data_IF_500409052867
#
_entry.id   IF_500409052867
#
_cell.length_a   1.000
_cell.length_b   1.000
_cell.length_c   1.000
_cell.angle_alpha   90.00
_cell.angle_beta   90.00
_cell.angle_gamma   90.00
#
_symmetry.space_group_name_H-M   'P 1'
#
loop_
_entity.id
_entity.type
_entity.pdbx_description
1 polymer ?
#
# COMPACT_ATOMS: atom_id res chain seq x y z
N UNK A 1 3.48 23.65 6.15
CA UNK A 1 4.79 22.79 5.37
C UNK A 1 4.22 21.88 4.23
N UNK A 2 4.72 21.61 2.83
CA UNK A 2 4.03 20.97 1.74
C UNK A 2 4.00 19.53 2.26
N UNK A 3 2.81 19.16 1.87
CA UNK A 3 2.29 17.02 1.83
C UNK A 3 4.32 16.41 1.33
N UNK A 4 4.38 16.62 -0.11
CA UNK A 4 5.87 16.29 0.06
C UNK A 4 6.60 15.94 1.22
N UNK A 5 7.11 17.52 1.51
CA UNK A 5 7.97 17.86 2.81
C UNK A 5 7.92 17.07 4.44
N UNK A 6 6.60 16.64 4.08
CA UNK A 6 5.61 15.88 5.74
C UNK A 6 6.06 14.51 5.42
N UNK A 7 6.01 14.34 3.89
CA UNK A 7 6.14 12.27 3.49
C UNK A 7 7.88 12.35 3.57
N UNK A 8 8.94 12.98 3.19
CA UNK A 8 10.07 13.30 3.72
C UNK A 8 10.59 13.23 5.12
N UNK A 9 9.72 13.98 5.68
CA UNK A 9 10.40 14.07 7.32
C UNK A 9 9.65 12.64 7.60
N UNK A 10 8.49 12.34 7.32
CA UNK A 10 8.48 11.02 7.85
C UNK A 10 9.02 9.88 7.29
N UNK A 11 9.60 9.41 6.15
CA UNK A 11 10.47 8.75 5.56
C UNK A 11 12.15 8.74 6.41
N UNK A 12 12.46 9.85 6.77
CA UNK A 12 13.68 10.31 7.15
C UNK A 12 13.88 9.85 8.99
N UNK A 13 12.14 9.68 9.13
CA UNK A 13 12.46 9.53 10.87
C UNK A 13 12.02 7.81 10.48
N UNK A 14 11.63 6.99 9.69
CA UNK A 14 10.95 5.93 9.50
C UNK A 14 12.49 4.55 9.66
N UNK A 15 11.84 3.72 10.37
CA UNK A 15 12.74 2.74 10.82
C UNK A 15 12.39 1.31 10.58
N UNK A 16 13.19 0.46 10.04
CA UNK A 16 12.39 -0.53 9.66
C UNK A 16 14.14 -1.42 10.60
N UNK A 17 13.40 -2.84 11.33
CA UNK A 17 14.87 -4.21 11.49
C UNK A 17 14.73 -5.24 9.85
N UNK A 18 13.51 -4.90 9.44
CA UNK A 18 13.94 -5.71 7.71
C UNK A 18 14.51 -5.60 6.84
N UNK A 19 15.42 -6.48 6.79
CA UNK A 19 16.62 -5.76 5.74
C UNK A 19 16.36 -6.45 4.19
N UNK A 20 15.07 -6.76 4.01
CA UNK A 20 14.27 -6.51 2.77
C UNK A 20 14.15 -5.12 2.60
N UNK A 21 13.34 -4.60 3.83
CA UNK A 21 12.99 -3.23 3.28
C UNK A 21 13.83 -1.79 3.52
N UNK A 22 15.09 -2.02 4.21
CA UNK A 22 16.27 -1.10 4.87
C UNK A 22 16.37 -0.45 3.46
N UNK A 23 16.49 -0.81 2.58
CA UNK A 23 16.81 -0.42 0.96
C UNK A 23 16.50 0.66 0.59
N UNK A 24 14.78 0.07 0.99
CA UNK A 24 13.71 1.22 0.00
C UNK A 24 13.53 2.40 0.99
N UNK A 25 14.45 2.64 1.63
CA UNK A 25 13.77 4.30 2.81
C UNK A 25 14.71 4.96 1.61
N UNK A 26 16.09 5.14 1.52
CA UNK A 26 16.94 6.02 0.93
C UNK A 26 16.67 6.53 -0.22
N UNK A 27 16.27 4.55 -0.94
CA UNK A 27 15.67 4.77 -2.89
C UNK A 27 14.63 5.71 -2.82
N UNK A 28 13.84 5.58 -1.67
CA UNK A 28 12.56 6.31 -1.60
C UNK A 28 12.14 7.67 -1.56
N UNK A 29 13.26 8.24 -0.54
CA UNK A 29 14.23 9.68 -0.15
C UNK A 29 14.60 9.90 -1.72
N UNK A 30 15.45 9.88 -1.82
CA UNK A 30 16.40 9.68 -3.46
C UNK A 30 15.12 10.37 -4.55
N UNK A 31 14.79 8.90 -4.85
CA UNK A 31 13.61 9.57 -6.01
C UNK A 31 12.54 10.51 -5.44
N UNK A 32 11.92 10.74 -3.89
CA UNK A 32 11.23 11.90 -3.91
C UNK A 32 11.68 13.07 -4.26
N UNK A 33 13.14 13.29 -4.11
CA UNK A 33 14.15 14.33 -3.77
C UNK A 33 14.46 15.13 -5.19
N UNK A 34 14.54 14.00 -6.21
CA UNK A 34 15.21 14.11 -7.51
C UNK A 34 13.63 14.39 -8.75
N UNK A 35 12.60 13.71 -7.90
CA UNK A 35 11.59 14.05 -8.95
C UNK A 35 10.31 15.21 -8.15
N UNK A 36 10.30 16.02 -9.38
CA UNK A 36 9.04 17.21 -8.50
C UNK A 36 7.69 16.57 -9.03
N UNK A 37 7.43 15.89 -9.83
CA UNK A 37 6.33 14.98 -10.22
C UNK A 37 6.28 13.95 -9.69
N UNK A 38 6.58 13.04 -8.37
CA UNK A 38 7.16 11.92 -8.26
C UNK A 38 5.20 10.99 -7.51
N UNK A 39 4.46 12.25 -7.48
CA UNK A 39 3.05 11.93 -7.40
C UNK A 39 2.19 11.47 -8.52
N UNK A 40 2.94 11.98 -9.97
CA UNK A 40 2.15 11.73 -11.39
C UNK A 40 2.34 10.61 -11.66
N UNK A 41 1.51 9.94 -12.59
CA UNK A 41 1.63 8.85 -13.22
C UNK A 41 2.71 9.09 -14.89
N UNK A 42 2.47 10.28 -14.83
CA UNK A 42 2.76 11.33 -16.37
C UNK A 42 4.77 10.93 -16.11
N UNK A 43 5.52 10.42 -14.80
CA UNK A 43 6.77 10.19 -14.56
C UNK A 43 6.78 8.65 -14.93
N UNK A 44 7.40 8.71 -15.82
CA UNK A 44 7.43 7.02 -16.77
C UNK A 44 8.58 6.28 -15.77
N UNK A 45 9.38 7.07 -15.49
CA UNK A 45 10.39 6.10 -14.35
C UNK A 45 10.01 5.40 -13.02
N UNK A 46 8.49 6.25 -12.71
CA UNK A 46 7.92 5.52 -11.33
C UNK A 46 7.44 6.66 -10.90
N UNK A 47 6.41 6.34 -9.60
CA UNK A 47 5.71 7.68 -8.87
C UNK A 47 5.06 6.64 -7.65
N UNK A 48 4.61 7.86 -6.54
CA UNK A 48 4.38 7.05 -4.97
C UNK A 48 2.97 6.67 -5.61
N UNK A 49 2.47 5.44 -4.43
CA UNK A 49 1.28 5.11 -4.47
C UNK A 49 1.25 4.93 -2.78
N UNK A 50 0.23 5.26 -2.79
CA UNK A 50 -0.60 4.83 -0.84
C UNK A 50 -1.41 3.70 -0.87
N UNK A 51 -1.46 2.64 -0.10
CA UNK A 51 -1.75 1.85 0.36
C UNK A 51 -2.50 1.34 1.98
N UNK A 52 -3.03 0.82 2.06
CA UNK A 52 -3.67 0.55 3.26
C UNK A 52 -3.47 -1.09 4.04
N UNK A 53 -3.14 -1.61 5.09
CA UNK A 53 -3.09 -2.61 5.96
C UNK A 53 -4.74 -2.40 6.57
N UNK A 54 -5.75 -2.86 5.54
CA UNK A 54 -7.26 -2.34 6.68
C UNK A 54 -7.24 -3.44 7.37
N UNK A 55 -7.37 -3.12 8.35
CA UNK A 55 -8.00 -4.37 9.71
C UNK A 55 -9.72 -4.45 9.49
N UNK A 56 -9.90 -5.33 9.99
CA UNK A 56 -11.29 -5.35 10.18
C UNK A 56 -11.67 -4.82 11.68
N UNK A 57 -12.66 -4.71 12.36
CA UNK A 57 -13.49 -4.11 13.60
C UNK A 57 -12.98 -4.78 14.59
N UNK A 58 -12.67 -6.01 14.80
CA UNK A 58 -12.28 -6.65 15.60
C UNK A 58 -10.72 -6.79 15.77
N UNK A 59 -10.00 -6.19 15.07
CA UNK A 59 -8.46 -6.56 14.62
C UNK A 59 -7.93 -7.85 13.87
N UNK A 60 -8.77 -8.66 13.88
CA UNK A 60 -8.19 -10.18 13.45
C UNK A 60 -8.22 -10.51 12.23
N UNK A 61 -8.32 -9.68 11.33
CA UNK A 61 -8.48 -9.90 9.73
C UNK A 61 -7.87 -9.10 9.40
N UNK A 62 -7.32 -8.82 7.98
CA UNK A 62 -7.16 -7.81 7.09
C UNK A 62 -7.49 -7.82 5.43
N UNK A 63 -8.29 -6.61 5.28
CA UNK A 63 -8.97 -6.91 3.66
C UNK A 63 -8.38 -6.42 2.55
N UNK A 64 -8.31 -7.99 1.43
CA UNK A 64 -7.38 -8.10 0.71
C UNK A 64 -8.08 -7.99 -0.60
N UNK A 65 -8.12 -7.16 -1.46
CA UNK A 65 -8.27 -7.28 -3.32
C UNK A 65 -7.89 -8.21 -3.96
N UNK A 66 -8.40 -9.07 -4.65
CA UNK A 66 -8.49 -9.92 -6.21
C UNK A 66 -8.47 -8.88 -6.85
N UNK A 67 -7.40 -8.50 -7.45
CA UNK A 67 -6.93 -7.48 -7.96
C UNK A 67 -6.97 -8.20 -9.52
N UNK A 68 -8.00 -7.25 -10.70
CA UNK A 68 -8.42 -7.80 -11.83
C UNK A 68 -7.15 -8.33 -13.06
N UNK A 69 -6.40 -7.14 -13.29
CA UNK A 69 -5.74 -7.23 -14.20
C UNK A 69 -4.47 -7.95 -13.55
N UNK A 70 -4.31 -8.16 -12.00
CA UNK A 70 -2.88 -8.86 -11.72
C UNK A 70 -3.11 -10.18 -11.60
N UNK A 71 -4.39 -10.10 -11.12
CA UNK A 71 -4.65 -11.46 -10.70
C UNK A 71 -4.23 -12.44 -9.57
N UNK A 72 -4.04 -11.63 -8.62
CA UNK A 72 -3.45 -11.82 -7.46
C UNK A 72 -4.04 -10.88 -6.27
N UNK A 73 -3.75 -11.30 -4.87
CA UNK A 73 -4.44 -11.20 -3.95
C UNK A 73 -3.51 -9.78 -3.41
N UNK A 74 -3.61 -8.71 -3.01
CA UNK A 74 -2.82 -7.54 -2.65
C UNK A 74 -3.78 -6.79 -1.22
N UNK A 75 -2.97 -6.07 -0.71
CA UNK A 75 -3.77 -4.74 0.16
C UNK A 75 -4.38 -3.62 -0.70
N UNK A 76 -5.29 -3.70 0.10
CA UNK A 76 -6.25 -1.97 -0.58
C UNK A 76 -5.02 -1.27 -1.20
N UNK A 77 -5.25 -0.04 -2.26
CA UNK A 77 -4.50 0.72 -2.75
C UNK A 77 -4.25 1.46 -3.87
N UNK A 78 -3.73 2.19 -3.91
CA UNK A 78 -3.40 2.77 -5.38
C UNK A 78 -2.30 4.09 -5.88
N UNK A 79 -3.01 4.57 -7.03
CA UNK A 79 -2.02 5.81 -7.64
C UNK A 79 -2.55 7.28 -7.03
N UNK A 80 -1.78 7.66 -6.23
CA UNK A 80 -1.37 9.17 -5.85
C UNK A 80 -2.35 10.64 -6.97
N UNK A 81 -2.40 10.21 -8.00
CA UNK A 81 -2.69 11.11 -8.80
C UNK A 81 -2.61 12.66 -8.88
N UNK A 82 -1.46 12.83 -8.48
CA UNK A 82 -1.03 14.48 -7.93
C UNK A 82 -1.35 14.76 -6.89
N UNK A 83 -2.37 13.52 -5.88
CA UNK A 83 -2.12 13.95 -4.35
C UNK A 83 -1.04 13.72 -3.59
N UNK A 84 -0.41 14.87 -2.96
CA UNK A 84 0.97 14.58 -2.37
C UNK A 84 0.91 14.37 -1.25
N UNK A 85 -0.58 14.16 -0.70
CA UNK A 85 -0.74 13.91 0.88
C UNK A 85 -0.77 12.45 0.72
N UNK A 86 0.31 10.70 0.85
CA UNK A 86 -0.34 9.55 0.78
C UNK A 86 -0.72 9.28 1.98
N UNK A 87 -1.05 9.99 3.40
CA UNK A 87 -2.16 8.99 4.07
C UNK A 87 -3.47 9.47 3.48
N UNK A 88 -3.88 10.70 2.95
CA UNK A 88 -4.87 10.52 2.28
C UNK A 88 -5.58 9.91 0.86
N UNK A 89 -4.25 9.31 -0.06
CA UNK A 89 -4.84 8.48 -1.11
C UNK A 89 -4.91 7.05 -0.32
N UNK A 90 -4.39 6.57 0.34
CA UNK A 90 -4.29 5.31 1.55
C UNK A 90 -5.74 5.26 2.08
N UNK A 91 -6.50 6.21 2.25
CA UNK A 91 -7.35 6.39 3.17
C UNK A 91 -8.59 6.45 2.15
N UNK A 92 -8.25 7.61 0.99
CA UNK A 92 -9.23 7.22 -0.45
C UNK A 92 -9.50 5.64 -1.22
N UNK A 93 -8.46 5.13 -1.21
CA UNK A 93 -7.94 3.89 -1.97
C UNK A 93 -8.95 3.45 -1.26
N UNK A 94 -8.43 2.67 0.09
CA UNK A 94 -9.01 2.05 0.84
C UNK A 94 -10.98 1.62 1.06
N UNK A 95 -10.98 3.14 0.85
CA UNK A 95 -12.46 3.72 0.72
C UNK A 95 -12.89 3.11 -0.65
N UNK A 96 -12.49 3.79 -1.53
CA UNK A 96 -13.18 3.56 -2.93
C UNK A 96 -13.04 1.75 -3.58
N UNK A 97 -12.17 1.22 -3.20
CA UNK A 97 -11.94 0.22 -2.84
C UNK A 97 -13.11 -0.67 -2.36
N UNK A 98 -13.37 -0.38 -0.99
CA UNK A 98 -13.80 -1.52 -0.40
C UNK A 98 -15.64 -0.77 -0.20
N UNK A 99 -15.61 0.16 -0.38
CA UNK A 99 -17.25 1.02 -0.21
C UNK A 99 -17.02 1.04 1.33
N UNK A 100 -16.17 0.88 2.19
CA UNK A 100 -16.48 1.28 3.65
C UNK A 100 -15.95 2.65 4.41
N UNK A 101 -16.97 3.28 4.85
CA UNK A 101 -17.05 4.58 5.07
C UNK A 101 -17.00 4.11 6.69
N UNK A 102 -15.86 5.38 7.11
CA UNK A 102 -15.47 5.49 8.25
C UNK A 102 -14.33 4.83 8.35
N UNK A 103 -13.78 4.23 7.56
CA UNK A 103 -11.74 3.91 7.94
C UNK A 103 -11.32 5.37 8.66
N UNK A 104 -10.25 4.70 9.55
CA UNK A 104 -9.74 5.76 10.80
C UNK A 104 -7.96 4.74 10.75
N UNK A 105 -7.23 5.63 10.55
CA UNK A 105 -5.64 5.00 10.96
C UNK A 105 -5.65 4.74 12.63
N UNK A 106 -5.17 3.74 12.57
CA UNK A 106 -4.65 3.04 13.78
C UNK A 106 -3.19 3.74 14.32
N UNK A 107 -2.45 4.07 13.58
CA UNK A 107 -1.36 5.17 13.91
C UNK A 107 -0.98 6.08 12.74
N UNK A 108 -0.53 6.94 13.31
CA UNK A 108 -0.51 8.17 11.96
C UNK A 108 1.21 8.18 11.06
N UNK A 109 2.42 7.19 11.59
CA UNK A 109 3.58 6.97 11.29
C UNK A 109 2.92 5.90 9.90
N UNK A 110 4.17 5.73 9.09
CA UNK A 110 4.24 5.05 8.12
C UNK A 110 4.66 3.38 8.61
N UNK A 111 3.31 2.83 7.95
CA UNK A 111 3.58 1.13 8.60
C UNK A 111 4.63 0.25 7.91
N UNK A 112 4.43 0.62 6.54
CA UNK A 112 5.64 -0.24 6.03
C UNK A 112 5.72 0.32 4.97
N UNK A 113 6.46 0.60 3.68
CA UNK A 113 7.33 0.55 2.50
C UNK A 113 7.49 -0.34 1.88
N UNK A 114 7.27 -0.25 0.61
CA UNK A 114 7.50 -0.80 -0.77
C UNK A 114 8.10 -0.10 -1.89
N UNK A 115 8.94 -1.03 -2.63
CA UNK A 115 9.36 -0.32 -4.09
C UNK A 115 9.36 -2.00 -4.75
N UNK A 116 8.69 -1.76 -5.83
CA UNK A 116 8.21 -2.99 -6.80
C UNK A 116 7.95 -2.56 -8.47
N UNK A 117 8.51 -3.68 -9.49
CA UNK A 117 8.18 -2.67 -11.06
C UNK A 117 6.92 -3.66 -10.67
N UNK A 118 6.05 -2.52 -11.99
CA UNK A 118 5.51 -2.72 -12.77
C UNK A 118 5.89 -3.08 -14.09
N UNK A 119 5.16 -3.98 -14.94
CA UNK A 119 5.86 -4.59 -16.17
C UNK A 119 4.86 -3.55 -17.08
N UNK A 120 5.53 -3.29 -18.12
CA UNK A 120 5.30 -2.80 -19.68
C UNK A 120 3.93 -3.10 -19.61
N UNK A 121 2.63 -2.36 -19.95
CA UNK A 121 1.82 -2.44 -20.83
C UNK A 121 1.46 -1.91 -22.32
N UNK A 122 1.97 -2.57 -23.30
CA UNK A 122 1.79 -2.00 -24.70
C UNK A 122 0.87 -1.90 -25.23
N UNK A 123 -0.44 -2.17 -24.82
CA UNK A 123 -2.03 -1.66 -24.86
C UNK A 123 -2.59 -0.14 -24.22
N UNK A 124 -1.77 -0.06 -23.18
CA UNK A 124 -2.13 1.43 -22.35
C UNK A 124 -0.52 2.06 -23.09
N UNK A 125 0.19 1.99 -23.54
CA UNK A 125 1.29 2.41 -24.06
C UNK A 125 1.78 3.16 -22.51
N UNK A 126 2.19 1.86 -21.72
CA UNK A 126 2.70 2.24 -19.95
C UNK A 126 4.15 1.34 -19.88
N UNK A 127 5.13 2.17 -20.30
CA UNK A 127 6.30 1.42 -20.34
C UNK A 127 6.44 1.01 -18.60
N UNK A 128 7.52 0.05 -18.69
CA UNK A 128 7.88 -0.69 -17.47
C UNK A 128 8.18 0.62 -16.37
N UNK A 129 7.81 0.30 -15.13
CA UNK A 129 8.17 1.58 -13.92
C UNK A 129 7.63 1.19 -12.88
N UNK A 130 8.55 1.54 -11.48
CA UNK A 130 8.32 1.52 -10.18
C UNK A 130 7.31 2.39 -9.77
N UNK A 131 6.59 1.08 -8.65
CA UNK A 131 5.99 2.04 -7.77
C UNK A 131 6.55 2.03 -6.78
N UNK A 132 6.62 2.89 -6.01
CA UNK A 132 7.43 3.46 -4.49
C UNK A 132 6.03 3.79 -3.54
N UNK A 133 5.25 2.50 -2.88
CA UNK A 133 4.55 2.30 -2.12
C UNK A 133 4.58 2.86 -0.32
N UNK A 134 3.59 3.63 -0.56
CA UNK A 134 3.78 3.91 1.01
C UNK A 134 2.69 3.25 2.29
N UNK A 135 3.01 2.81 2.82
CA UNK A 135 1.45 1.80 3.55
C UNK A 135 1.38 2.28 4.78
N UNK A 136 0.21 2.12 5.13
CA UNK A 136 -0.74 2.42 6.06
C UNK A 136 -1.48 1.47 7.11
N UNK A 137 -1.42 1.55 8.60
CA UNK A 137 -2.40 1.03 9.28
C UNK A 137 -3.43 1.41 9.74
N UNK A 138 -4.43 0.79 8.72
CA UNK A 138 -6.05 1.43 9.29
C UNK A 138 -6.93 0.62 9.39
N UNK A 139 -8.21 0.97 10.19
CA UNK A 139 -9.48 -0.03 10.96
C UNK A 139 -10.53 0.58 10.08
N UNK A 140 -10.91 -0.46 9.74
CA UNK A 140 -12.67 -0.47 9.17
C UNK A 140 -13.94 -0.58 10.38
N UNK A 141 -14.53 0.42 10.60
CA UNK A 141 -15.60 0.33 11.36
C UNK A 141 -16.72 -0.48 11.28
N UNK A 142 -16.37 -1.72 10.11
CA UNK A 142 -17.39 -2.63 9.61
C UNK A 142 -16.84 -3.52 8.87
N UNK A 143 -17.18 -5.02 9.22
CA UNK A 143 -17.09 -5.94 7.94
C UNK A 143 -17.82 -5.89 6.95
N UNK A 144 -19.07 -5.19 6.67
CA UNK A 144 -19.78 -5.35 5.13
C UNK A 144 -19.20 -4.39 4.15
N UNK A 145 -18.58 -4.73 3.18
CA UNK A 145 -17.84 -4.29 2.08
C UNK A 145 -19.28 -4.00 0.94
N UNK A 146 -18.67 -3.25 -0.29
CA UNK A 146 -18.92 -3.42 -1.74
C UNK A 146 -17.93 -3.89 -2.46
N UNK A 147 -17.67 -4.57 -3.53
CA UNK A 147 -16.74 -5.06 -4.58
C UNK A 147 -17.34 -3.75 -5.55
N UNK A 148 -15.71 -3.29 -5.87
CA UNK A 148 -15.66 -1.65 -6.87
C UNK A 148 -15.24 -2.71 -8.15
N UNK A 149 -14.89 -2.10 -9.49
CA UNK A 149 -14.98 -2.71 -10.49
C UNK A 149 -13.80 -2.71 -11.03
N UNK A 150 -12.48 -2.45 -9.98
CA UNK A 150 -11.29 -2.84 -10.24
C UNK A 150 -10.77 -3.77 -9.88
N UNK A 151 -11.81 -4.33 -9.38
CA UNK A 151 -11.76 -5.84 -8.52
C UNK A 151 -12.26 -7.14 -8.53
N UNK A 152 -12.15 -8.30 -8.61
CA UNK A 152 -12.42 -9.43 -8.69
C UNK A 152 -13.44 -9.92 -7.74
N UNK A 153 -12.72 -9.46 -6.60
CA UNK A 153 -13.23 -10.07 -5.17
C UNK A 153 -12.68 -9.58 -4.17
N UNK A 154 -13.31 -9.03 -3.12
CA UNK A 154 -12.70 -8.82 -1.98
C UNK A 154 -12.60 -9.90 -0.91
N UNK A 155 -11.87 -9.98 0.27
CA UNK A 155 -12.12 -11.59 1.19
C UNK A 155 -11.09 -10.25 2.63
N UNK A 156 -11.77 -10.69 3.43
CA UNK A 156 -11.59 -10.67 5.00
C UNK A 156 -10.71 -11.70 5.31
N UNK A 157 -9.18 -11.61 5.39
CA UNK A 157 -8.06 -12.98 5.72
C UNK A 157 -7.53 -12.86 7.04
N UNK A 158 -7.63 -14.03 7.85
CA UNK A 158 -7.39 -14.17 8.93
C UNK A 158 -5.71 -14.32 8.89
N UNK A 159 -4.54 -14.44 9.94
CA UNK A 159 -3.28 -14.04 9.79
C UNK A 159 -2.54 -15.72 9.75
N UNK A 160 -3.98 -16.42 9.75
CA UNK A 160 -3.35 -18.04 9.59
C UNK A 160 -3.56 -18.69 7.93
N UNK A 161 -4.58 -17.29 7.59
CA UNK A 161 -4.83 -17.78 6.44
C UNK A 161 -3.78 -16.91 5.58
N UNK A 162 -3.39 -15.73 5.59
CA UNK A 162 -2.52 -14.97 5.32
C UNK A 162 -0.57 -15.80 5.07
N UNK A 163 -0.91 -16.84 6.00
CA UNK A 163 0.42 -17.82 6.07
C UNK A 163 0.42 -18.49 4.66
N UNK A 164 -0.56 -19.25 4.98
CA UNK A 164 -1.54 -20.42 4.14
C UNK A 164 -1.17 -19.87 3.03
N UNK A 165 -1.79 -18.64 2.39
CA UNK A 165 -1.59 -17.89 1.17
C UNK A 165 -0.32 -17.09 0.58
N UNK A 166 0.46 -17.20 1.80
CA UNK A 166 2.09 -16.72 1.14
C UNK A 166 2.83 -18.38 0.92
N UNK A 167 3.01 -19.32 1.88
CA UNK A 167 3.11 -20.65 1.24
C UNK A 167 2.68 -20.91 -0.01
N UNK A 168 1.53 -20.64 -0.57
CA UNK A 168 1.22 -20.44 -1.93
C UNK A 168 1.53 -19.68 -3.28
N UNK A 169 2.45 -18.78 -2.33
CA UNK A 169 2.57 -17.44 -3.06
C UNK A 169 1.61 -16.84 -4.21
N UNK A 170 0.31 -16.37 -3.49
CA UNK A 170 -0.81 -15.88 -3.94
C UNK A 170 -0.82 -14.66 -3.43
N UNK A 171 -0.51 -14.24 -2.06
CA UNK A 171 0.11 -12.65 -1.73
C UNK A 171 2.12 -12.79 -2.19
N UNK A 172 2.43 -11.15 -2.04
CA UNK A 172 3.51 -11.03 -2.10
C UNK A 172 4.44 -11.54 -0.42
N UNK A 173 5.76 -11.59 -0.32
CA UNK A 173 6.42 -11.67 0.49
C UNK A 173 6.52 -10.53 1.33
N UNK A 174 6.65 -9.43 0.79
CA UNK A 174 6.08 -7.60 1.28
C UNK A 174 4.67 -7.79 2.30
N UNK A 175 3.43 -8.41 2.16
CA UNK A 175 2.51 -8.41 2.66
C UNK A 175 2.76 -9.58 3.78
N UNK A 176 3.61 -10.54 3.73
CA UNK A 176 3.86 -11.34 4.84
C UNK A 176 4.65 -10.57 5.92
N UNK A 177 5.72 -9.87 5.23
CA UNK A 177 6.69 -8.59 6.00
C UNK A 177 5.47 -7.92 7.18
N UNK A 178 4.40 -7.43 6.06
CA UNK A 178 3.36 -6.46 6.74
C UNK A 178 2.62 -7.00 7.87
N UNK A 179 2.34 -8.56 8.01
CA UNK A 179 1.71 -9.57 8.73
C UNK A 179 2.37 -9.43 9.99
N UNK A 180 4.34 -9.92 10.07
CA UNK A 180 4.88 -10.11 10.99
C UNK A 180 4.90 -8.62 11.72
N UNK A 181 5.03 -7.63 10.93
CA UNK A 181 5.36 -6.46 11.85
C UNK A 181 4.22 -6.11 12.62
N UNK A 182 2.79 -6.43 12.45
CA UNK A 182 1.36 -6.04 12.55
C UNK A 182 1.58 -7.08 14.54
N UNK A 183 1.70 -8.09 13.85
CA UNK A 183 1.73 -9.65 14.52
C UNK A 183 2.85 -8.96 16.10
N UNK A 184 3.77 -8.35 15.43
CA UNK A 184 4.72 -8.01 16.60
C UNK A 184 5.07 -6.93 17.11
N UNK A 185 3.81 -6.12 16.78
CA UNK A 185 3.54 -4.68 17.07
C UNK A 185 5.02 -3.61 16.98
N UNK A 186 5.68 -3.89 15.60
CA UNK A 186 6.86 -3.08 15.25
C UNK A 186 6.69 -2.03 14.92
N UNK A 187 5.63 -1.52 14.59
CA UNK A 187 5.43 -0.03 14.25
C UNK A 187 5.38 1.48 14.74
#
# INVERSE_FOLDING_TARGET
MSNRLLLLSALKKYKTEYKSEQPFVQEMIDFIEQNLDCFERSNLSGHITGSAWLLSPDEKKVLLTHHKKLNRWLQVGGHSDGESNTWNVALREATEESGIKGISFVIQNIFDIDIHTIPENTLKNEPEHKHYDVRFLLKAPTEKFNISEESNALKWVSAQELYTMGERKEISSSMLRMLHKYMEKSY
#
